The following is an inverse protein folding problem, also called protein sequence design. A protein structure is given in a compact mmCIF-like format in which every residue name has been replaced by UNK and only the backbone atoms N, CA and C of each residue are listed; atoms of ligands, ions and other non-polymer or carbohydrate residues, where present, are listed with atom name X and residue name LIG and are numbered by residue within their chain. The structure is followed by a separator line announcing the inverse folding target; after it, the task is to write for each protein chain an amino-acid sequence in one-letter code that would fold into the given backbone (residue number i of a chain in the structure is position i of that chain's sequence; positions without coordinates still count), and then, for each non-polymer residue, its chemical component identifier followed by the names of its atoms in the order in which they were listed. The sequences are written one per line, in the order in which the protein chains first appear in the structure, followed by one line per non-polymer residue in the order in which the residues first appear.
data_IF_093875149204
#
_entry.id   IF_093875149204
#
_cell.length_a   1.000
_cell.length_b   1.000
_cell.length_c   1.000
_cell.angle_alpha   90.00
_cell.angle_beta   90.00
_cell.angle_gamma   90.00
#
_symmetry.space_group_name_H-M   'P 1'
#
loop_
_entity.id
_entity.type
_entity.pdbx_description
1 polymer ?
#
# COMPACT_ATOMS: atom_id res chain seq x y z
N UNK A 1 4.85 -6.50 28.12
CA UNK A 1 5.56 -7.14 27.01
C UNK A 1 5.27 -6.44 25.77
N UNK A 2 6.93 -6.19 25.77
CA UNK A 2 6.76 -4.91 24.00
C UNK A 2 5.78 -5.17 22.88
N UNK A 3 5.57 -3.86 22.61
CA UNK A 3 4.24 -3.95 22.02
C UNK A 3 4.39 -4.45 20.40
N UNK A 4 3.68 -5.66 19.68
CA UNK A 4 4.10 -6.30 18.77
C UNK A 4 4.16 -5.09 17.69
N UNK A 5 5.41 -4.53 16.48
CA UNK A 5 5.12 -3.99 15.93
C UNK A 5 4.12 -3.96 14.86
N UNK A 6 3.29 -2.58 14.27
CA UNK A 6 2.25 -3.22 13.19
C UNK A 6 2.33 -2.70 11.98
N UNK A 7 2.42 -3.02 11.22
CA UNK A 7 2.30 -3.32 9.71
C UNK A 7 0.73 -2.56 8.92
N UNK A 8 0.73 -1.35 8.71
CA UNK A 8 -0.48 -1.01 8.75
C UNK A 8 -0.59 -0.74 6.89
N UNK A 9 -1.81 -1.65 6.14
CA UNK A 9 -2.02 -1.79 4.64
C UNK A 9 -3.16 -1.13 4.61
N UNK A 10 -3.27 -0.08 3.48
CA UNK A 10 -4.03 0.92 3.81
C UNK A 10 -4.92 0.87 1.69
N UNK A 11 -5.80 0.58 1.83
CA UNK A 11 -5.96 0.31 0.16
C UNK A 11 -7.60 0.75 -0.57
N UNK A 12 -6.97 1.10 -1.53
CA UNK A 12 -8.62 1.34 -2.06
C UNK A 12 -8.64 0.31 -3.31
N UNK A 13 -9.59 0.08 -4.20
CA UNK A 13 -9.55 -1.10 -4.83
C UNK A 13 -11.24 -1.15 -5.85
N UNK A 14 -11.56 -0.45 -7.16
CA UNK A 14 -12.91 -0.51 -7.92
C UNK A 14 -13.15 -1.94 -8.58
N UNK A 15 -12.06 -2.54 -8.87
CA UNK A 15 -12.42 -3.54 -9.89
C UNK A 15 -11.63 -5.09 -9.67
N UNK A 16 -10.93 -4.52 -7.81
CA UNK A 16 -10.52 -6.27 -6.94
C UNK A 16 -9.13 -6.45 -7.31
N UNK A 17 -8.65 -5.68 -8.36
CA UNK A 17 -7.53 -5.99 -9.01
C UNK A 17 -6.16 -5.46 -7.46
N UNK A 18 -6.30 -4.08 -7.19
CA UNK A 18 -5.63 -3.94 -6.11
C UNK A 18 -6.48 -4.76 -4.57
N UNK A 19 -7.41 -5.30 -4.74
CA UNK A 19 -7.86 -5.76 -3.15
C UNK A 19 -6.89 -7.23 -3.36
N UNK A 20 -6.71 -8.24 -4.33
CA UNK A 20 -5.91 -8.86 -4.53
C UNK A 20 -4.44 -9.19 -3.97
N UNK A 21 -4.13 -7.72 -4.62
CA UNK A 21 -2.54 -7.79 -4.55
C UNK A 21 -2.36 -7.37 -3.05
N UNK A 22 -3.37 -6.93 -2.08
CA UNK A 22 -2.92 -6.24 -0.83
C UNK A 22 -3.17 -7.43 -0.34
N UNK A 23 -4.13 -8.68 -0.35
CA UNK A 23 -4.20 -9.92 0.02
C UNK A 23 -3.20 -10.39 0.43
N UNK A 24 -2.59 -10.82 -0.86
CA UNK A 24 -1.44 -11.21 -0.97
C UNK A 24 -0.12 -10.94 -0.11
N UNK A 25 -0.21 -9.76 0.33
CA UNK A 25 1.10 -8.42 0.54
C UNK A 25 0.50 -9.06 2.21
N UNK A 26 -0.72 -8.80 2.54
CA UNK A 26 -1.07 -9.38 3.66
C UNK A 26 -1.12 -10.48 4.28
N UNK A 27 -0.86 -11.30 3.66
CA UNK A 27 -0.65 -13.38 3.59
C UNK A 27 0.77 -13.30 3.92
N UNK A 28 1.85 -12.84 2.75
CA UNK A 28 3.42 -13.10 3.01
C UNK A 28 3.55 -11.59 4.40
N UNK A 29 3.25 -10.79 4.86
CA UNK A 29 3.38 -10.42 5.98
C UNK A 29 2.73 -11.03 7.06
N UNK A 30 1.62 -12.07 7.20
CA UNK A 30 1.73 -12.57 8.21
C UNK A 30 2.04 -13.76 8.84
N UNK A 31 2.78 -14.09 7.66
CA UNK A 31 4.01 -15.13 8.24
C UNK A 31 5.22 -14.60 8.97
N UNK A 32 5.30 -13.85 9.34
CA UNK A 32 6.31 -12.80 10.21
C UNK A 32 5.06 -12.90 11.69
N UNK A 33 5.15 -13.77 12.26
CA UNK A 33 3.96 -13.96 13.96
C UNK A 33 4.36 -13.25 14.45
N UNK A 34 5.75 -12.22 14.71
CA UNK A 34 5.73 -10.98 15.31
C UNK A 34 5.93 -9.94 14.92
N UNK A 35 4.79 -9.70 13.92
CA UNK A 35 4.34 -8.02 13.50
C UNK A 35 2.89 -8.58 13.26
N UNK A 36 1.75 -7.01 14.07
CA UNK A 36 0.95 -7.60 13.70
C UNK A 36 0.04 -6.64 12.05
N UNK A 37 -0.71 -7.60 11.49
CA UNK A 37 -0.79 -6.88 9.81
C UNK A 37 -2.53 -6.46 10.31
N UNK A 38 -2.53 -4.97 9.75
CA UNK A 38 -3.55 -4.04 9.95
C UNK A 38 -3.97 -3.68 8.72
N UNK A 39 -4.91 -4.75 7.81
CA UNK A 39 -5.47 -4.03 6.32
C UNK A 39 -6.33 -3.35 6.75
N UNK A 40 -6.70 -2.47 6.11
CA UNK A 40 -7.82 -1.27 6.27
C UNK A 40 -8.20 -0.59 4.48
N UNK A 41 -9.42 -0.40 4.41
CA UNK A 41 -9.87 0.06 3.25
C UNK A 41 -9.64 1.62 3.18
N UNK A 42 -9.49 2.42 2.36
CA UNK A 42 -9.08 3.76 2.52
C UNK A 42 -9.62 4.63 3.24
N UNK A 43 -11.26 4.36 3.13
CA UNK A 43 -12.40 4.94 3.55
C UNK A 43 -12.49 4.83 5.34
N UNK A 44 -11.99 4.09 5.59
CA UNK A 44 -11.87 2.94 7.01
C UNK A 44 -10.68 3.97 7.87
N UNK A 45 -9.40 3.98 7.53
CA UNK A 45 -8.32 4.23 8.00
C UNK A 45 -8.24 5.59 7.75
N UNK A 46 -7.24 6.11 8.97
CA UNK A 46 -7.13 7.64 9.64
C UNK A 46 -5.76 7.91 10.47
N UNK A 47 -5.46 8.92 10.34
CA UNK A 47 -4.51 9.34 11.51
C UNK A 47 -3.72 8.78 12.34
N UNK A 48 -4.85 7.98 13.21
CA UNK A 48 -4.84 7.61 14.11
C UNK A 48 -3.73 5.60 14.01
N UNK A 49 -4.47 5.07 12.69
CA UNK A 49 -4.27 4.25 12.32
C UNK A 49 -2.76 4.62 11.98
N UNK A 50 -2.36 5.34 11.22
CA UNK A 50 -1.19 5.74 11.01
C UNK A 50 -0.13 5.70 11.99
N UNK A 51 -0.25 6.65 13.04
CA UNK A 51 0.13 6.43 14.36
C UNK A 51 0.31 5.48 15.12
N UNK A 52 -0.73 4.78 15.41
CA UNK A 52 -0.45 3.67 16.32
C UNK A 52 0.51 2.42 15.38
N UNK A 53 0.86 2.40 14.01
CA UNK A 53 1.56 1.31 13.28
C UNK A 53 3.29 2.10 13.36
N UNK A 54 3.93 0.94 12.49
CA UNK A 54 5.70 1.42 12.47
C UNK A 54 5.91 1.06 11.53
N UNK A 55 5.43 0.61 10.39
CA UNK A 55 5.01 1.25 8.88
C UNK A 55 4.04 0.03 7.85
N UNK A 56 4.26 0.78 6.71
CA UNK A 56 2.79 0.97 5.95
C UNK A 56 3.41 0.38 4.65
N UNK A 57 2.09 0.03 3.95
CA UNK A 57 1.80 -0.29 2.59
C UNK A 57 0.62 0.05 2.02
N UNK A 58 0.88 1.21 0.86
CA UNK A 58 -0.01 1.88 0.75
C UNK A 58 -0.48 1.34 -0.79
N UNK A 59 -1.68 0.94 -1.07
CA UNK A 59 -2.01 0.47 -2.53
C UNK A 59 -3.59 1.03 -2.84
N UNK A 60 -3.22 1.24 -4.38
CA UNK A 60 -4.21 1.70 -5.07
C UNK A 60 -4.41 1.16 -6.74
N UNK A 61 -5.61 1.86 -7.22
CA UNK A 61 -5.58 1.34 -8.79
C UNK A 61 -4.78 2.98 -9.22
N UNK A 62 -4.72 2.46 -10.91
CA UNK A 62 -4.54 4.01 -11.13
C UNK A 62 -5.47 4.14 -12.54
N UNK A 63 -6.00 5.21 -11.67
CA UNK A 63 -7.54 5.91 -12.08
C UNK A 63 -6.95 7.20 -12.99
N UNK A 64 -7.13 7.83 -14.28
CA UNK A 64 -6.81 8.83 -15.15
C UNK A 64 -5.53 8.87 -14.72
N UNK A 65 -4.49 8.15 -14.89
CA UNK A 65 -3.17 8.54 -14.50
C UNK A 65 -2.58 8.93 -13.04
N UNK A 66 -3.11 8.98 -12.13
CA UNK A 66 -3.48 9.02 -10.91
C UNK A 66 -3.42 8.13 -9.69
N UNK A 67 -2.87 8.48 -8.43
CA UNK A 67 -3.91 7.62 -7.09
C UNK A 67 -5.58 7.92 -7.24
N UNK A 68 -6.04 6.68 -7.26
CA UNK A 68 -7.88 6.69 -6.51
C UNK A 68 -7.67 7.99 -6.11
N UNK A 69 -9.10 8.25 -6.16
CA UNK A 69 -9.64 9.82 -5.47
C UNK A 69 -9.93 9.08 -4.03
N UNK A 70 -10.09 8.05 -3.22
CA UNK A 70 -10.18 7.83 -2.47
C UNK A 70 -8.95 7.39 -1.24
N UNK A 71 -8.26 7.05 -2.33
CA UNK A 71 -6.76 7.29 -1.43
C UNK A 71 -6.12 8.55 -1.45
N UNK A 72 -6.13 9.14 -2.21
CA UNK A 72 -6.37 11.40 -2.15
C UNK A 72 -6.79 11.32 -0.82
N UNK A 73 -7.77 11.55 -0.91
CA UNK A 73 -8.64 11.60 0.76
C UNK A 73 -8.30 11.13 1.76
N UNK A 74 -8.14 9.41 1.82
CA UNK A 74 -7.65 9.33 3.04
C UNK A 74 -6.20 9.94 3.16
N UNK A 75 -5.04 10.27 2.21
CA UNK A 75 -3.88 10.99 2.36
C UNK A 75 -3.95 12.51 3.11
N UNK A 76 -5.17 13.19 2.02
CA UNK A 76 -5.36 14.28 2.92
C UNK A 76 -6.36 14.51 4.33
N UNK A 77 -6.94 13.65 4.34
CA UNK A 77 -7.67 13.80 5.85
C UNK A 77 -6.90 13.51 6.88
N UNK A 78 -5.73 12.43 6.09
CA UNK A 78 -4.92 12.10 7.66
C UNK A 78 -3.51 13.12 7.41
N UNK A 79 -3.03 13.70 6.69
CA UNK A 79 -1.90 14.48 6.58
C UNK A 79 -1.53 15.31 7.66
N UNK A 80 -2.33 16.29 8.01
CA UNK A 80 -1.40 17.22 9.39
C UNK A 80 -1.95 16.67 10.38
N UNK A 81 -2.80 15.33 10.90
CA UNK A 81 -3.15 14.90 11.95
C UNK A 81 -1.73 13.92 12.21
N UNK A 82 -0.74 13.61 11.34
CA UNK A 82 0.21 12.94 11.51
C UNK A 82 1.76 13.19 11.06
N UNK A 83 1.41 14.44 10.62
CA UNK A 83 2.67 15.89 10.42
C UNK A 83 3.50 15.34 11.62
N UNK A 84 5.02 15.24 11.15
CA UNK A 84 6.15 15.76 11.99
C UNK A 84 6.24 14.07 12.86
N UNK A 85 5.28 13.38 13.06
CA UNK A 85 5.23 12.33 14.16
C UNK A 85 5.09 10.97 13.63
N UNK A 86 5.36 10.85 12.13
CA UNK A 86 5.76 9.53 11.49
C UNK A 86 7.05 9.41 10.74
N UNK A 87 7.56 10.60 11.08
CA UNK A 87 9.26 10.46 10.44
C UNK A 87 9.97 9.08 10.32
N UNK A 88 10.63 8.79 9.28
CA UNK A 88 11.53 7.91 9.57
C UNK A 88 10.91 6.35 8.75
N UNK A 89 9.75 6.29 9.46
CA UNK A 89 8.71 4.59 9.32
C UNK A 89 9.12 4.72 7.87
N UNK A 90 9.47 3.41 7.72
CA UNK A 90 9.12 2.47 6.48
C UNK A 90 8.02 2.38 5.54
N UNK A 91 8.02 2.76 4.25
CA UNK A 91 7.15 2.29 3.65
C UNK A 91 7.03 1.27 2.39
N UNK A 92 5.95 0.91 1.78
CA UNK A 92 6.25 0.15 0.40
C UNK A 92 4.87 0.97 -0.17
N UNK A 93 4.98 0.83 -1.74
CA UNK A 93 3.87 1.03 -2.36
C UNK A 93 2.64 0.02 -3.65
N UNK A 94 1.63 -0.25 -3.88
CA UNK A 94 1.48 -1.35 -4.87
C UNK A 94 0.95 -0.42 -5.50
N UNK A 95 0.63 -0.49 -7.03
CA UNK A 95 -0.56 0.22 -8.07
C UNK A 95 -1.22 -0.95 -8.68
N UNK A 96 -2.65 -1.32 -9.04
CA UNK A 96 -3.32 -2.10 -9.96
C UNK A 96 -3.09 -0.98 -11.28
N UNK A 97 -2.41 -0.80 -11.72
CA UNK A 97 -2.71 0.62 -13.40
C UNK A 97 -3.41 -0.48 -14.25
N UNK A 98 -3.82 -0.23 -15.29
CA UNK A 98 -4.15 -0.08 -17.30
C UNK A 98 -3.01 -0.32 -17.48
N UNK A 99 -1.85 0.88 -17.90
CA UNK A 99 -0.54 0.37 -18.56
C UNK A 99 0.57 1.14 -18.21
N UNK A 100 0.40 2.23 -17.23
CA UNK A 100 1.84 2.59 -16.63
C UNK A 100 1.80 2.67 -15.51
N UNK A 101 1.11 3.39 -14.65
CA UNK A 101 1.13 3.52 -13.06
C UNK A 101 2.02 4.26 -12.88
N UNK A 102 3.22 4.57 -13.40
CA UNK A 102 4.35 5.65 -13.00
C UNK A 102 3.83 6.72 -12.04
N UNK A 103 2.65 7.43 -12.92
CA UNK A 103 2.45 8.32 -11.96
C UNK A 103 1.48 8.67 -10.83
N UNK A 104 1.00 7.51 -10.90
CA UNK A 104 0.46 7.19 -9.13
C UNK A 104 1.24 6.69 -8.24
N UNK A 105 2.33 5.91 -8.64
CA UNK A 105 3.45 5.69 -7.72
C UNK A 105 4.12 7.09 -6.91
N UNK A 106 4.44 8.24 -8.18
CA UNK A 106 5.00 9.42 -8.00
C UNK A 106 4.07 10.17 -6.93
N UNK A 107 3.35 10.26 -7.40
CA UNK A 107 1.78 11.37 -6.31
C UNK A 107 2.22 10.30 -4.57
N UNK A 108 2.26 9.17 -4.64
CA UNK A 108 2.16 8.59 -3.08
C UNK A 108 3.71 8.71 -2.89
N UNK A 109 4.80 8.38 -3.36
CA UNK A 109 6.14 8.68 -3.29
C UNK A 109 5.88 10.51 -2.92
N UNK A 110 5.40 10.85 -3.39
CA UNK A 110 5.58 12.86 -3.02
C UNK A 110 4.98 13.12 -1.81
N UNK A 111 3.85 12.45 -1.37
CA UNK A 111 2.64 12.52 -0.30
C UNK A 111 3.88 12.01 1.06
N UNK A 112 4.57 10.11 0.95
CA UNK A 112 4.96 10.04 1.94
C UNK A 112 6.65 10.73 1.97
N UNK A 113 6.91 11.27 0.93
CA UNK A 113 8.01 12.21 1.12
C UNK A 113 7.85 13.51 2.26
N UNK A 114 6.62 14.41 2.32
CA UNK A 114 6.32 15.05 2.56
C UNK A 114 5.71 14.73 4.05
N UNK A 115 5.54 13.76 4.77
CA UNK A 115 5.71 13.08 5.85
C UNK A 115 7.00 12.07 6.09
N UNK A 116 7.76 12.50 5.52
CA UNK A 116 9.38 12.03 5.85
C UNK A 116 9.48 10.41 5.55
N UNK A 117 8.63 10.00 5.50
CA UNK A 117 8.98 8.55 5.14
C UNK A 117 9.92 7.92 4.40
N UNK A 118 10.55 6.53 5.27
CA UNK A 118 11.39 5.82 4.02
C UNK A 118 11.03 4.85 3.36
N UNK A 119 11.08 5.32 1.87
CA UNK A 119 10.87 3.84 0.96
C UNK A 119 11.76 2.83 1.38
N UNK A 120 11.28 1.81 1.34
CA UNK A 120 12.03 0.68 1.47
C UNK A 120 11.90 -0.17 0.01
N UNK A 121 11.74 -0.22 -0.23
CA UNK A 121 11.01 -0.59 -1.96
C UNK A 121 10.88 -0.38 -3.12
N UNK A 122 11.39 -0.45 -4.27
CA UNK A 122 10.76 0.04 -5.32
C UNK A 122 8.99 0.10 -5.39
N UNK A 123 8.04 1.07 -5.73
CA UNK A 123 7.02 1.01 -6.16
C UNK A 123 6.32 -0.38 -6.98
N UNK A 124 5.85 -1.41 -6.84
CA UNK A 124 4.97 -2.34 -7.15
C UNK A 124 3.99 -2.14 -8.30
N UNK A 125 4.49 -1.72 -9.40
CA UNK A 125 3.18 -1.46 -10.55
C UNK A 125 3.10 -3.10 -11.16
N UNK A 126 1.44 -3.28 -11.25
CA UNK A 126 0.99 -4.22 -12.15
C UNK A 126 -0.03 -3.77 -12.85
N UNK A 127 0.56 -3.76 -14.63
CA UNK A 127 -0.38 -3.66 -15.61
C UNK A 127 -0.91 -4.70 -16.11
N UNK A 128 -2.70 -4.42 -16.04
CA UNK A 128 -3.75 -5.09 -16.35
C UNK A 128 -3.82 -5.13 -18.07
N UNK A 129 -3.63 -4.52 -18.60
CA UNK A 129 -3.70 -4.15 -20.22
C UNK A 129 -4.65 -4.10 -20.25
N UNK A 130 -5.86 -3.71 -19.41
CA UNK A 130 -7.15 -3.58 -19.92
C UNK A 130 -7.71 -2.01 -20.83
N UNK A 131 -8.17 -1.87 -21.86
CA UNK A 131 -7.88 -1.21 -22.73
C UNK A 131 -9.46 -0.52 -23.56
N UNK A 132 -10.25 -1.43 -23.26
CA UNK A 132 -11.83 -1.24 -23.61
C UNK A 132 -12.69 -0.76 -22.73
N UNK A 133 -13.73 -0.35 -22.82
CA UNK A 133 -14.54 0.19 -21.33
C UNK A 133 -14.82 -0.79 -20.69
N UNK A 134 -15.25 -2.06 -21.19
CA UNK A 134 -15.71 -3.24 -20.92
C UNK A 134 -14.46 -3.59 -19.84
N UNK A 135 -13.02 -4.16 -20.73
CA UNK A 135 -12.01 -4.91 -19.83
C UNK A 135 -11.96 -3.97 -19.15
N UNK A 136 -11.70 -2.51 -18.80
CA UNK A 136 -11.87 -1.70 -17.73
C UNK A 136 -12.83 -1.44 -16.80
N UNK A 137 -13.99 -1.79 -16.58
CA UNK A 137 -15.10 -2.15 -15.99
C UNK A 137 -15.11 -3.54 -15.44
N UNK A 138 -14.83 -4.32 -15.99
CA UNK A 138 -14.26 -5.77 -15.93
C UNK A 138 -13.61 -6.19 -14.28
N UNK A 139 -14.12 -6.88 -13.48
CA UNK A 139 -13.01 -7.65 -12.31
C UNK A 139 -12.01 -8.10 -13.29
N UNK A 140 -11.10 -7.66 -12.20
CA UNK A 140 -9.68 -7.95 -12.47
C UNK A 140 -9.38 -9.25 -12.04
N UNK A 141 -7.91 -10.13 -13.01
CA UNK A 141 -7.93 -11.22 -12.79
C UNK A 141 -6.30 -10.50 -12.54
N UNK A 142 -5.33 -10.55 -11.18
CA UNK A 142 -3.97 -10.45 -10.97
C UNK A 142 -3.20 -11.58 -11.35
N UNK A 143 -2.35 -11.76 -12.40
CA UNK A 143 -1.63 -13.04 -12.50
C UNK A 143 -0.75 -13.51 -11.26
N UNK A 144 -0.79 -14.95 -11.14
CA UNK A 144 -0.19 -15.69 -10.10
C UNK A 144 0.98 -15.48 -9.61
N UNK A 145 1.89 -15.02 -10.92
CA UNK A 145 3.45 -13.97 -10.75
C UNK A 145 3.65 -12.91 -9.83
N UNK A 146 2.24 -11.91 -10.49
CA UNK A 146 2.38 -10.50 -10.46
C UNK A 146 1.64 -10.93 -8.12
N UNK A 147 0.93 -11.51 -8.02
CA UNK A 147 0.45 -11.88 -6.49
C UNK A 147 2.17 -12.30 -5.62
N UNK A 148 2.38 -13.34 -6.07
CA UNK A 148 3.78 -13.92 -5.76
C UNK A 148 5.08 -12.46 -4.85
N UNK A 149 5.14 -11.97 -6.16
CA UNK A 149 5.81 -10.47 -6.02
C UNK A 149 4.83 -9.54 -4.64
N UNK A 150 3.36 -9.41 -4.65
CA UNK A 150 3.05 -9.06 -3.84
C UNK A 150 3.42 -9.26 -2.51
N UNK A 151 3.38 -10.86 -2.24
CA UNK A 151 3.06 -11.70 -1.43
C UNK A 151 5.39 -11.52 -0.34
N UNK A 152 5.68 -11.34 -1.78
CA UNK A 152 7.36 -10.97 -0.94
C UNK A 152 7.54 -10.03 -0.96
N UNK A 153 6.69 -9.02 -1.31
CA UNK A 153 7.11 -7.28 -0.24
C UNK A 153 7.00 -6.93 0.91
N UNK A 154 5.03 -8.16 1.20
CA UNK A 154 4.28 -8.20 2.16
C UNK A 154 5.21 -8.47 3.34
N UNK A 155 6.12 -10.28 3.21
CA UNK A 155 6.70 -10.57 3.82
C UNK A 155 8.17 -9.83 4.69
N UNK A 156 8.89 -8.90 3.29
CA UNK A 156 9.86 -8.21 3.40
C UNK A 156 9.92 -7.04 4.53
N UNK A 157 8.64 -6.87 4.33
CA UNK A 157 8.08 -5.43 5.08
C UNK A 157 8.17 -6.20 6.34
N UNK A 158 7.66 -7.23 6.73
CA UNK A 158 6.88 -7.83 8.18
C UNK A 158 8.18 -7.82 8.82
N UNK A 159 8.88 -8.75 8.23
CA UNK A 159 10.89 -9.06 8.44
C UNK A 159 11.22 -8.07 8.83
N UNK A 160 11.31 -7.33 7.75
CA UNK A 160 12.05 -5.61 8.81
C UNK A 160 11.77 -5.15 9.77
N UNK A 161 10.37 -5.15 10.24
CA UNK A 161 10.18 -4.37 11.22
C UNK A 161 10.11 -5.28 12.14
N UNK A 162 9.72 -6.35 12.28
CA UNK A 162 10.38 -7.27 13.03
C UNK A 162 11.56 -7.17 13.92
N UNK A 163 12.61 -7.02 12.67
CA UNK A 163 13.83 -6.89 13.20
C UNK A 163 14.30 -5.67 13.34
N UNK A 164 13.58 -4.34 13.22
CA UNK A 164 14.36 -2.70 13.88
C UNK A 164 15.11 -2.55 12.71
N UNK A 165 15.27 -2.95 11.53
CA UNK A 165 16.36 -2.71 10.40
C UNK A 165 16.12 -1.36 9.76
N UNK A 166 14.97 -0.96 9.37
CA UNK A 166 14.79 -0.09 9.03
C UNK A 166 14.80 1.81 9.20
#
# INVERSE_FOLDING_TARGET
MPQRPTLLIVYHSLTGGTLQMVEAASAGARQEASVQVRLLHATDAGPQDLLQAQGYLFATPENLAAISGLMKDFFDRSYYGVLDRIQGRPYASLVCAGSDGHNAARQMERIATGWRLKAVAEPLIVCTHAQTPEAILAPKQIQAADLQRCEELGQSLATGLALGIF
#
